data_IF_460644841022
#
_entry.id   IF_460644841022
#
_cell.length_a   1.000
_cell.length_b   1.000
_cell.length_c   1.000
_cell.angle_alpha   90.00
_cell.angle_beta   90.00
_cell.angle_gamma   90.00
#
_symmetry.space_group_name_H-M   'P 1'
#
loop_
_entity.id
_entity.type
_entity.pdbx_description
1 polymer ?
#
# COMPACT_ATOMS: atom_id res chain seq x y z
N UNK A 1 -16.81 29.99 -58.63
CA UNK A 1 -17.35 29.42 -57.22
C UNK A 1 -16.46 27.98 -56.52
N UNK A 2 -15.63 27.19 -57.54
CA UNK A 2 -15.13 26.00 -56.80
C UNK A 2 -13.71 26.90 -56.19
N UNK A 3 -13.02 27.87 -56.62
CA UNK A 3 -11.72 27.95 -55.83
C UNK A 3 -12.47 29.00 -54.56
N UNK A 4 -13.50 29.45 -54.11
CA UNK A 4 -13.70 30.06 -52.88
C UNK A 4 -14.35 29.03 -51.83
N UNK A 5 -14.67 27.48 -52.41
CA UNK A 5 -15.32 26.97 -51.24
C UNK A 5 -14.14 25.96 -51.30
N UNK A 6 -12.94 25.65 -51.69
CA UNK A 6 -11.75 25.18 -51.26
C UNK A 6 -11.35 25.29 -50.03
N UNK A 7 -11.04 27.33 -50.25
CA UNK A 7 -10.48 28.08 -49.60
C UNK A 7 -11.02 27.89 -48.57
N UNK A 8 -12.58 27.37 -48.26
CA UNK A 8 -13.50 27.96 -47.09
C UNK A 8 -13.29 26.58 -46.47
N UNK A 9 -13.25 25.30 -47.11
CA UNK A 9 -13.21 23.81 -46.32
C UNK A 9 -11.42 23.73 -45.99
N UNK A 10 -10.95 24.25 -46.31
CA UNK A 10 -9.52 24.26 -46.26
C UNK A 10 -9.01 25.06 -44.69
N UNK A 11 -9.72 26.41 -44.40
CA UNK A 11 -9.74 27.30 -43.21
C UNK A 11 -11.05 26.76 -42.14
N UNK A 12 -12.06 25.58 -42.41
CA UNK A 12 -12.48 25.53 -41.33
C UNK A 12 -11.63 23.48 -40.82
N UNK A 13 -10.63 23.02 -41.61
CA UNK A 13 -9.85 22.02 -41.42
C UNK A 13 -8.88 22.45 -40.65
N UNK A 14 -7.84 23.69 -41.11
CA UNK A 14 -7.25 24.19 -40.08
C UNK A 14 -7.78 24.69 -38.60
N UNK A 15 -9.09 25.45 -38.64
CA UNK A 15 -9.47 25.64 -37.22
C UNK A 15 -9.93 24.39 -36.23
N UNK A 16 -10.30 22.92 -37.20
CA UNK A 16 -10.80 21.82 -36.16
C UNK A 16 -9.01 21.08 -35.99
N UNK A 17 -8.14 21.35 -36.62
CA UNK A 17 -7.39 21.02 -35.79
C UNK A 17 -6.78 21.77 -34.64
N UNK A 18 -6.68 23.40 -35.21
CA UNK A 18 -6.20 23.78 -33.88
C UNK A 18 -6.87 23.71 -32.41
N UNK A 19 -8.54 23.23 -32.66
CA UNK A 19 -9.19 23.40 -31.35
C UNK A 19 -8.97 21.64 -30.87
N UNK A 20 -8.20 20.75 -31.25
CA UNK A 20 -7.78 19.52 -31.08
C UNK A 20 -6.50 18.97 -30.62
N UNK A 21 -5.68 20.00 -30.26
CA UNK A 21 -4.43 20.21 -29.67
C UNK A 21 -4.46 21.05 -28.27
N UNK A 22 -5.09 21.52 -27.59
CA UNK A 22 -5.57 22.37 -26.60
C UNK A 22 -6.58 21.81 -26.01
N UNK A 23 -5.93 20.85 -24.87
CA UNK A 23 -6.94 20.47 -23.79
C UNK A 23 -8.09 21.16 -23.33
N UNK A 24 -8.91 20.91 -22.48
CA UNK A 24 -10.03 20.80 -21.69
C UNK A 24 -9.76 22.82 -20.75
N UNK A 25 -8.66 22.72 -20.58
CA UNK A 25 -7.84 24.23 -20.04
C UNK A 25 -8.41 25.34 -20.80
N UNK A 26 -8.53 24.88 -22.23
CA UNK A 26 -8.28 25.94 -22.97
C UNK A 26 -10.08 26.56 -23.33
N UNK A 27 -10.78 25.45 -22.98
CA UNK A 27 -12.31 25.57 -23.63
C UNK A 27 -12.98 26.60 -22.05
N UNK A 28 -12.44 25.79 -21.13
CA UNK A 28 -12.94 26.04 -19.71
C UNK A 28 -12.48 28.09 -19.80
N UNK A 29 -11.12 28.33 -20.15
CA UNK A 29 -10.69 29.79 -20.60
C UNK A 29 -11.13 30.58 -21.25
N UNK A 30 -11.55 29.70 -22.71
CA UNK A 30 -12.50 30.53 -23.42
C UNK A 30 -14.07 30.80 -22.98
N UNK A 31 -14.46 29.62 -22.43
CA UNK A 31 -15.70 30.01 -21.91
C UNK A 31 -15.74 31.39 -20.43
N UNK A 32 -15.13 31.10 -19.94
CA UNK A 32 -15.03 32.26 -18.91
C UNK A 32 -14.68 33.47 -19.68
N UNK A 33 -13.72 33.88 -20.70
CA UNK A 33 -13.69 35.04 -21.39
C UNK A 33 -14.80 35.34 -22.25
N UNK A 34 -15.35 34.65 -22.44
CA UNK A 34 -16.93 35.15 -23.45
C UNK A 34 -18.46 35.11 -22.43
N UNK A 35 -18.45 34.30 -21.60
CA UNK A 35 -19.43 34.27 -20.83
C UNK A 35 -19.15 35.16 -19.41
N UNK A 36 -18.92 36.01 -19.02
CA UNK A 36 -18.32 36.34 -18.08
C UNK A 36 -19.61 36.77 -16.97
N UNK A 37 -20.01 35.54 -16.35
CA UNK A 37 -21.28 35.47 -15.20
C UNK A 37 -21.19 33.88 -15.24
N UNK A 38 -20.71 33.09 -15.51
CA UNK A 38 -20.93 32.13 -15.37
C UNK A 38 -19.98 31.44 -14.39
N UNK A 39 -20.36 31.85 -12.91
CA UNK A 39 -19.70 31.18 -11.73
C UNK A 39 -19.50 29.61 -12.08
N UNK A 40 -17.83 29.45 -12.34
CA UNK A 40 -17.56 27.75 -12.25
C UNK A 40 -18.24 26.87 -11.23
N UNK A 41 -19.36 25.74 -11.99
CA UNK A 41 -19.96 25.22 -11.27
C UNK A 41 -18.98 24.63 -9.86
N UNK A 42 -18.86 25.03 -8.86
CA UNK A 42 -18.10 24.26 -7.53
C UNK A 42 -18.65 23.32 -7.96
N UNK A 43 -17.25 22.01 -7.85
CA UNK A 43 -17.58 20.54 -8.34
C UNK A 43 -18.20 19.98 -6.77
N UNK A 44 -19.45 19.33 -6.90
CA UNK A 44 -19.74 18.93 -5.66
C UNK A 44 -19.74 17.97 -4.98
N UNK A 45 -19.04 16.97 -5.80
CA UNK A 45 -17.81 15.56 -5.21
C UNK A 45 -16.59 15.80 -5.84
N UNK A 46 -16.06 14.75 -4.59
CA UNK A 46 -14.83 14.85 -4.66
C UNK A 46 -14.51 12.99 -5.04
N UNK A 47 -13.49 13.08 -6.20
CA UNK A 47 -13.52 11.94 -6.92
C UNK A 47 -12.47 10.99 -6.12
N UNK A 48 -12.73 9.81 -6.12
CA UNK A 48 -11.35 9.01 -5.44
C UNK A 48 -11.34 7.86 -6.49
N UNK A 49 -10.40 7.77 -7.60
CA UNK A 49 -10.16 5.91 -8.00
C UNK A 49 -9.97 5.05 -7.22
N UNK A 50 -10.13 4.31 -7.77
CA UNK A 50 -10.52 2.87 -7.27
C UNK A 50 -9.52 1.62 -8.34
N UNK A 51 -8.31 1.70 -8.62
CA UNK A 51 -7.57 1.04 -9.35
C UNK A 51 -7.17 -0.68 -8.91
N UNK A 52 -8.15 -1.62 -9.31
CA UNK A 52 -8.11 -3.00 -8.50
C UNK A 52 -8.26 -3.53 -9.24
N UNK A 53 -7.97 -5.00 -9.01
CA UNK A 53 -8.30 -6.52 -9.25
C UNK A 53 -9.49 -6.93 -9.07
N UNK A 54 -10.43 -6.56 -9.50
CA UNK A 54 -11.99 -7.01 -9.25
C UNK A 54 -12.60 -8.36 -10.28
N UNK A 55 -11.48 -8.51 -10.97
CA UNK A 55 -11.90 -9.81 -11.98
C UNK A 55 -10.24 -10.24 -12.22
N UNK A 56 -9.98 -11.78 -12.42
CA UNK A 56 -8.87 -12.17 -12.81
C UNK A 56 -8.21 -12.65 -11.61
N UNK A 57 -6.69 -13.23 -11.80
CA UNK A 57 -6.25 -13.72 -11.25
C UNK A 57 -6.05 -13.54 -9.71
N UNK A 58 -6.44 -11.95 -9.03
CA UNK A 58 -5.86 -11.69 -7.78
C UNK A 58 -7.20 -10.93 -7.33
N UNK A 59 -8.42 -11.55 -8.14
CA UNK A 59 -9.54 -10.71 -7.61
C UNK A 59 -10.23 -11.20 -6.52
N UNK A 60 -9.86 -12.28 -5.57
CA UNK A 60 -10.49 -12.30 -4.10
C UNK A 60 -9.57 -11.36 -3.06
N UNK A 61 -8.46 -10.83 -3.89
CA UNK A 61 -7.58 -9.37 -2.73
C UNK A 61 -8.37 -8.59 -3.34
N UNK A 62 -8.76 -8.15 -4.13
CA UNK A 62 -8.80 -7.19 -5.13
C UNK A 62 -10.29 -6.87 -4.58
N UNK A 63 -11.02 -7.39 -4.51
CA UNK A 63 -12.24 -7.66 -3.95
C UNK A 63 -12.24 -7.06 -2.26
N UNK A 64 -11.51 -8.15 -1.55
CA UNK A 64 -10.87 -7.62 -0.21
C UNK A 64 -10.66 -6.32 0.31
N UNK A 65 -9.97 -5.71 -0.78
CA UNK A 65 -8.78 -4.22 -0.73
C UNK A 65 -10.92 -3.14 -1.11
N UNK A 66 -11.24 -3.29 -2.00
CA UNK A 66 -12.33 -2.78 -2.83
C UNK A 66 -13.37 -2.56 -1.33
N UNK A 67 -13.87 -4.05 -0.63
CA UNK A 67 -14.40 -4.00 0.46
C UNK A 67 -13.92 -2.86 1.76
N UNK A 68 -13.04 -2.48 1.81
CA UNK A 68 -12.66 -1.73 3.10
C UNK A 68 -12.58 -0.29 2.75
N UNK A 69 -12.59 -0.08 1.37
CA UNK A 69 -12.65 1.13 0.64
C UNK A 69 -14.11 1.90 0.77
N UNK A 70 -14.80 0.39 0.51
CA UNK A 70 -16.36 0.83 0.35
C UNK A 70 -16.90 1.08 2.07
N UNK A 71 -16.65 0.39 2.80
CA UNK A 71 -17.04 0.51 4.16
C UNK A 71 -16.07 1.64 4.79
N UNK A 72 -14.92 2.05 4.62
CA UNK A 72 -14.63 3.67 5.19
C UNK A 72 -15.69 4.65 4.32
N UNK A 73 -16.01 4.41 2.98
CA UNK A 73 -16.34 5.39 2.20
C UNK A 73 -17.97 5.89 3.11
N UNK A 74 -18.78 4.64 3.37
CA UNK A 74 -19.94 4.38 3.82
C UNK A 74 -20.00 5.43 5.58
N UNK A 75 -18.70 4.98 5.75
CA UNK A 75 -18.89 5.93 7.72
C UNK A 75 -18.37 7.66 6.89
N UNK A 76 -17.38 7.66 6.08
CA UNK A 76 -16.52 9.22 6.02
C UNK A 76 -16.94 9.68 4.32
N UNK A 77 -17.77 9.34 4.01
CA UNK A 77 -18.54 9.63 2.71
C UNK A 77 -18.47 10.92 2.23
N UNK A 78 -17.75 12.12 3.23
CA UNK A 78 -17.55 13.91 2.64
C UNK A 78 -16.24 13.53 3.17
N UNK A 79 -15.95 14.87 3.31
CA UNK A 79 -14.57 15.54 2.72
C UNK A 79 -14.73 17.45 2.57
N UNK A 80 -14.18 18.24 2.77
CA UNK A 80 -14.75 19.17 2.97
C UNK A 80 -16.14 19.75 2.71
N UNK A 81 -17.04 19.42 3.21
CA UNK A 81 -18.88 19.24 2.92
C UNK A 81 -18.81 19.17 2.07
N UNK A 82 -17.99 18.11 0.71
CA UNK A 82 -18.22 17.50 -0.46
C UNK A 82 -18.42 16.57 -0.61
N UNK A 83 -19.39 15.62 -1.12
CA UNK A 83 -19.16 14.04 -1.27
C UNK A 83 -18.60 13.62 -2.02
N UNK A 84 -18.19 12.08 -1.27
CA UNK A 84 -16.88 11.42 -1.71
C UNK A 84 -17.79 10.13 -3.10
N UNK A 85 -17.23 10.37 -4.16
CA UNK A 85 -17.61 9.60 -5.41
C UNK A 85 -15.97 8.88 -5.57
N UNK A 86 -17.03 7.44 -5.43
CA UNK A 86 -15.79 6.64 -5.85
C UNK A 86 -16.18 5.87 -7.48
N UNK A 87 -15.06 6.07 -7.96
CA UNK A 87 -15.01 5.81 -9.49
C UNK A 87 -14.02 4.39 -9.48
N UNK A 88 -14.77 3.26 -10.36
CA UNK A 88 -13.70 2.17 -10.34
C UNK A 88 -12.95 1.81 -11.69
N UNK A 89 -12.19 1.00 -11.11
CA UNK A 89 -11.13 0.43 -12.52
C UNK A 89 -10.54 -0.72 -12.38
N UNK A 90 -11.53 -2.00 -12.79
CA UNK A 90 -11.09 -3.10 -13.22
C UNK A 90 -9.93 -3.78 -13.85
N UNK A 91 -8.83 -3.83 -13.32
CA UNK A 91 -7.27 -3.98 -14.35
C UNK A 91 -7.03 -5.60 -14.21
N UNK A 92 -8.14 -6.14 -13.65
CA UNK A 92 -8.04 -8.01 -13.97
C UNK A 92 -6.53 -8.83 -14.12
N UNK A 93 -6.13 -7.90 -13.29
CA UNK A 93 -5.06 -8.61 -12.68
C UNK A 93 -3.77 -8.81 -14.18
N UNK A 94 -4.32 -8.08 -15.28
CA UNK A 94 -3.68 -8.42 -16.67
C UNK A 94 -2.75 -6.38 -17.23
N UNK A 95 -1.57 -6.46 -17.49
CA UNK A 95 -0.81 -5.33 -18.07
C UNK A 95 -1.67 -4.89 -18.92
N UNK A 96 -2.05 -5.38 -19.85
CA UNK A 96 -2.66 -4.98 -20.96
C UNK A 96 -3.95 -3.85 -20.69
N UNK A 97 -4.76 -4.51 -19.67
CA UNK A 97 -5.75 -4.27 -19.33
C UNK A 97 -5.45 -2.77 -18.12
N UNK A 98 -4.89 -3.36 -17.00
CA UNK A 98 -4.18 -2.43 -16.58
C UNK A 98 -3.75 -0.77 -17.12
N UNK A 99 -2.81 -0.65 -18.05
CA UNK A 99 -2.62 0.09 -18.77
C UNK A 99 -3.76 0.96 -19.44
N UNK A 100 -4.77 0.57 -20.09
CA UNK A 100 -5.81 1.35 -20.43
C UNK A 100 -6.98 1.73 -19.39
N UNK A 101 -6.91 0.67 -18.42
CA UNK A 101 -7.92 1.21 -17.05
C UNK A 101 -7.36 2.37 -16.11
N UNK A 102 -5.99 2.42 -15.93
CA UNK A 102 -5.18 3.81 -15.72
C UNK A 102 -5.44 4.61 -16.11
N UNK A 103 -5.40 4.50 -17.55
CA UNK A 103 -5.49 6.34 -18.23
C UNK A 103 -7.27 6.74 -18.21
N UNK A 104 -8.19 5.53 -18.21
CA UNK A 104 -9.18 6.06 -18.08
C UNK A 104 -9.88 6.38 -16.78
N UNK A 105 -9.15 6.04 -15.63
CA UNK A 105 -9.33 6.57 -14.51
C UNK A 105 -9.01 8.31 -14.36
N UNK A 106 -8.04 8.55 -14.88
CA UNK A 106 -6.95 9.66 -15.07
C UNK A 106 -7.91 10.62 -15.56
N UNK A 107 -8.37 9.88 -16.52
CA UNK A 107 -9.28 10.82 -17.37
C UNK A 107 -10.85 11.21 -16.65
N UNK A 108 -11.00 10.94 -15.82
CA UNK A 108 -11.90 11.06 -15.19
C UNK A 108 -11.79 11.92 -13.98
N UNK A 109 -10.41 12.62 -13.80
CA UNK A 109 -9.67 13.70 -12.93
C UNK A 109 -10.17 13.10 -11.47
N UNK A 110 -9.65 12.25 -10.86
CA UNK A 110 -10.02 11.87 -9.55
C UNK A 110 -8.68 12.66 -8.58
N UNK A 111 -9.40 12.98 -7.33
CA UNK A 111 -8.07 13.62 -6.28
C UNK A 111 -7.21 12.48 -6.33
N UNK A 112 -7.71 11.42 -5.75
CA UNK A 112 -6.46 10.14 -5.61
C UNK A 112 -6.66 8.80 -5.84
N UNK A 113 -6.04 8.22 -6.28
CA UNK A 113 -6.32 6.88 -6.64
C UNK A 113 -6.03 5.91 -5.83
N UNK A 114 -6.84 4.78 -5.20
CA UNK A 114 -6.51 4.04 -4.37
C UNK A 114 -5.68 2.37 -4.96
N UNK A 115 -5.61 1.36 -4.66
CA UNK A 115 -4.36 0.32 -5.60
C UNK A 115 -3.95 0.55 -5.96
N UNK A 116 -2.85 -0.56 -6.45
CA UNK A 116 -3.93 -2.16 -6.90
C UNK A 116 -3.16 -3.23 -5.97
N UNK A 117 -4.05 -4.21 -5.95
CA UNK A 117 -2.96 -5.14 -4.79
C UNK A 117 -1.67 -6.10 -5.68
N UNK A 118 -1.72 -6.10 -7.35
CA UNK A 118 -1.25 -6.65 -8.04
C UNK A 118 0.32 -5.70 -8.34
N UNK A 119 1.72 -6.31 -7.82
CA UNK A 119 2.78 -5.69 -8.32
C UNK A 119 2.74 -4.83 -9.57
N UNK A 120 3.02 -5.41 -10.56
CA UNK A 120 3.25 -6.07 -11.86
C UNK A 120 2.07 -4.65 -12.75
N UNK A 121 0.45 -4.34 -12.56
CA UNK A 121 -0.03 -3.79 -12.80
C UNK A 121 0.34 -2.40 -11.63
N UNK A 122 0.59 -2.20 -10.77
CA UNK A 122 1.02 -0.89 -9.96
C UNK A 122 1.92 -0.55 -10.51
N UNK A 123 3.32 -1.33 -11.00
CA UNK A 123 3.98 -0.33 -11.40
C UNK A 123 3.88 0.12 -12.80
N UNK A 124 3.00 -0.71 -14.12
CA UNK A 124 2.83 0.03 -15.03
C UNK A 124 2.05 1.02 -14.38
N UNK A 125 0.81 1.17 -13.68
CA UNK A 125 0.51 2.40 -13.57
C UNK A 125 1.07 3.47 -13.11
N UNK A 126 2.50 3.37 -12.63
CA UNK A 126 2.88 4.38 -11.78
C UNK A 126 3.40 5.28 -12.76
N UNK A 127 3.55 5.42 -14.06
CA UNK A 127 4.82 6.32 -14.80
C UNK A 127 3.54 7.20 -15.31
N UNK A 128 1.86 6.78 -15.09
CA UNK A 128 0.81 7.09 -15.78
C UNK A 128 0.23 8.49 -14.55
N UNK A 129 0.46 7.38 -13.24
CA UNK A 129 -0.40 8.71 -12.03
C UNK A 129 0.82 9.63 -11.77
N UNK A 130 2.62 9.45 -12.51
CA UNK A 130 3.45 10.14 -12.07
C UNK A 130 3.04 11.74 -13.16
N UNK A 131 2.88 11.18 -14.61
CA UNK A 131 2.66 11.93 -15.90
C UNK A 131 1.38 13.27 -15.38
N UNK A 132 0.50 12.38 -14.59
CA UNK A 132 -0.73 13.06 -14.46
C UNK A 132 -0.74 13.91 -13.15
N UNK A 133 0.20 13.79 -11.97
CA UNK A 133 0.33 14.29 -11.36
C UNK A 133 -0.60 14.59 -10.32
N UNK A 134 -1.46 13.18 -9.92
CA UNK A 134 -2.11 13.04 -8.98
C UNK A 134 -1.63 11.77 -8.06
N UNK A 135 -1.91 11.80 -6.86
CA UNK A 135 -1.52 10.93 -5.91
C UNK A 135 -2.01 9.77 -6.04
N UNK A 136 -1.34 8.51 -5.58
CA UNK A 136 -1.67 7.21 -5.44
C UNK A 136 -1.63 6.56 -4.21
N UNK A 137 -2.42 5.32 -3.63
CA UNK A 137 -1.76 4.76 -2.34
C UNK A 137 -2.20 3.45 -2.80
N UNK A 138 -1.15 2.65 -3.09
CA UNK A 138 -0.51 1.17 -3.02
C UNK A 138 -1.03 0.38 -1.99
N UNK A 139 -1.69 -0.73 -1.40
CA UNK A 139 -2.18 -0.82 -0.46
C UNK A 139 -1.63 -2.26 -0.12
N UNK A 140 -1.64 -3.48 -0.83
CA UNK A 140 -0.86 -4.43 -0.46
C UNK A 140 0.42 -4.76 -1.04
N UNK A 141 0.41 -3.78 -1.98
CA UNK A 141 1.92 -4.09 -3.16
C UNK A 141 2.75 -3.22 -2.43
N UNK A 142 4.21 -4.16 -2.08
CA UNK A 142 5.19 -4.30 -1.25
C UNK A 142 6.64 -3.34 -2.09
N UNK A 143 6.97 -4.02 -3.22
CA UNK A 143 7.88 -3.46 -4.43
C UNK A 143 8.18 -2.17 -4.28
N UNK A 144 9.22 -2.27 -3.67
CA UNK A 144 10.06 -0.66 -3.46
C UNK A 144 10.08 -0.32 -4.61
N UNK A 145 10.35 -0.33 -5.38
CA UNK A 145 10.34 0.13 -6.98
C UNK A 145 9.09 1.17 -7.45
N UNK A 146 7.66 0.80 -6.85
CA UNK A 146 6.54 1.33 -6.79
C UNK A 146 6.92 3.15 -6.37
N UNK A 147 7.50 3.45 -5.52
CA UNK A 147 7.60 4.33 -4.45
C UNK A 147 8.59 4.72 -4.68
N UNK A 148 9.89 4.36 -4.80
CA UNK A 148 11.33 4.68 -5.15
C UNK A 148 11.55 5.77 -6.38
N UNK A 149 10.97 5.36 -7.60
CA UNK A 149 10.75 6.58 -8.83
C UNK A 149 9.44 7.59 -8.62
N UNK A 150 8.46 7.53 -7.92
CA UNK A 150 7.25 8.23 -8.06
C UNK A 150 7.15 8.67 -6.79
N UNK A 151 7.57 9.73 -6.79
CA UNK A 151 6.95 10.59 -5.58
C UNK A 151 5.00 10.71 -5.69
N UNK A 152 4.38 10.40 -6.99
CA UNK A 152 3.59 10.42 -6.25
C UNK A 152 2.81 8.81 -6.10
N UNK A 153 3.33 8.18 -5.90
CA UNK A 153 2.38 6.91 -5.25
C UNK A 153 3.18 6.91 -3.95
N UNK A 154 2.44 6.05 -2.90
CA UNK A 154 2.58 6.34 -1.76
C UNK A 154 2.15 4.46 -1.54
N UNK A 155 2.94 4.20 0.02
CA UNK A 155 2.61 2.65 0.07
C UNK A 155 1.68 3.07 1.78
N UNK A 156 0.66 1.89 1.52
CA UNK A 156 -0.02 2.36 3.16
C UNK A 156 0.50 1.14 4.12
N UNK A 157 1.55 -0.21 3.55
CA UNK A 157 1.68 -1.21 3.77
C UNK A 157 3.50 -0.59 4.36
N UNK A 158 3.80 -1.52 5.09
CA UNK A 158 5.71 -1.45 5.60
C UNK A 158 6.70 -1.85 4.42
N UNK A 159 7.55 -1.60 4.21
CA UNK A 159 8.33 -2.41 3.42
C UNK A 159 8.62 -3.44 3.65
N UNK A 160 8.74 -4.15 2.32
CA UNK A 160 9.22 -6.15 2.16
C UNK A 160 10.14 -6.27 3.56
N UNK A 161 10.92 -5.77 3.28
CA UNK A 161 12.76 -6.59 4.17
C UNK A 161 12.40 -5.47 5.28
N UNK A 162 11.83 -5.08 6.12
CA UNK A 162 11.40 -4.15 7.33
C UNK A 162 10.88 -5.56 8.53
N UNK A 163 10.15 -6.53 7.58
CA UNK A 163 9.72 -7.76 8.66
C UNK A 163 10.92 -8.54 9.53
N UNK A 164 12.02 -8.60 8.26
CA UNK A 164 13.15 -8.69 9.23
C UNK A 164 13.74 -8.12 10.37
N UNK A 165 13.73 -6.96 10.74
CA UNK A 165 13.91 -5.96 11.81
C UNK A 165 12.62 -6.57 13.34
N UNK A 166 11.47 -6.63 12.80
CA UNK A 166 10.61 -6.84 13.25
C UNK A 166 10.39 -8.10 13.80
N UNK A 167 10.64 -9.27 13.17
CA UNK A 167 10.87 -10.80 13.62
C UNK A 167 11.93 -11.10 14.32
N UNK A 168 13.71 -10.27 14.56
CA UNK A 168 14.37 -10.24 15.52
C UNK A 168 14.24 -9.36 16.67
N UNK A 169 13.24 -8.26 16.66
CA UNK A 169 12.87 -7.76 18.13
C UNK A 169 12.08 -8.44 18.90
N UNK A 170 10.84 -9.42 18.32
CA UNK A 170 10.01 -10.62 18.27
C UNK A 170 10.68 -11.59 18.97
N UNK A 171 11.60 -12.07 18.36
CA UNK A 171 12.33 -13.34 18.98
C UNK A 171 13.21 -13.08 20.07
N UNK A 172 14.32 -11.75 19.75
CA UNK A 172 14.86 -11.37 21.03
C UNK A 172 14.52 -11.00 22.45
N UNK A 173 13.88 -9.62 22.23
CA UNK A 173 12.65 -9.13 23.15
C UNK A 173 11.58 -9.83 23.53
N UNK A 174 10.79 -10.21 22.39
CA UNK A 174 9.07 -10.45 22.73
C UNK A 174 9.61 -11.90 23.19
N UNK A 175 10.37 -13.12 22.52
CA UNK A 175 10.66 -13.89 23.16
C UNK A 175 11.55 -14.91 24.13
N UNK A 176 12.69 -14.02 24.39
CA UNK A 176 13.87 -14.26 24.88
C UNK A 176 14.95 -15.25 23.68
N UNK A 177 14.93 -15.38 22.33
CA UNK A 177 15.34 -16.22 21.54
C UNK A 177 16.48 -15.49 21.19
N UNK A 178 17.55 -15.62 21.91
CA UNK A 178 19.07 -14.96 21.77
C UNK A 178 20.04 -15.76 20.63
N UNK A 179 19.28 -17.35 20.29
CA UNK A 179 20.29 -17.59 19.29
C UNK A 179 19.47 -18.34 18.27
N UNK A 180 19.78 -17.49 17.21
CA UNK A 180 19.08 -18.34 16.10
C UNK A 180 19.33 -19.24 14.55
N UNK A 181 19.07 -19.59 13.66
CA UNK A 181 19.21 -19.86 12.96
C UNK A 181 18.67 -19.34 11.21
N UNK A 182 18.42 -19.39 10.21
CA UNK A 182 18.04 -18.92 8.81
C UNK A 182 17.69 -19.74 8.08
N UNK A 183 16.93 -19.69 7.46
CA UNK A 183 16.92 -20.31 6.25
C UNK A 183 16.45 -19.78 5.00
N UNK A 184 16.32 -20.02 3.70
CA UNK A 184 15.60 -19.55 2.47
C UNK A 184 16.20 -20.87 1.21
N UNK A 185 15.14 -20.08 0.34
CA UNK A 185 15.62 -20.49 -0.99
C UNK A 185 16.84 -19.93 -2.13
N UNK A 186 17.86 -20.57 -2.80
CA UNK A 186 18.58 -20.21 -3.26
C UNK A 186 17.96 -18.91 -4.31
N UNK A 187 18.79 -18.06 -4.50
CA UNK A 187 18.71 -16.97 -5.90
C UNK A 187 17.72 -16.15 -5.21
N UNK A 188 16.85 -16.18 -4.27
CA UNK A 188 15.82 -15.16 -3.19
C UNK A 188 16.50 -14.05 -3.33
N UNK A 189 16.29 -13.10 -4.01
CA UNK A 189 16.71 -11.59 -3.40
C UNK A 189 16.49 -10.94 -2.48
N UNK A 190 15.28 -10.96 -2.15
CA UNK A 190 14.14 -10.44 -0.98
C UNK A 190 14.41 -11.13 0.21
N UNK A 191 14.56 -12.51 -0.01
CA UNK A 191 14.69 -13.34 1.35
C UNK A 191 15.66 -12.93 1.98
N UNK A 192 16.73 -12.77 0.57
CA UNK A 192 18.28 -12.27 1.18
C UNK A 192 18.66 -11.09 2.07
N UNK A 193 17.91 -9.86 1.56
CA UNK A 193 18.23 -8.85 2.05
C UNK A 193 17.26 -8.94 3.70
N UNK A 194 16.01 -9.44 3.19
CA UNK A 194 15.52 -10.12 4.80
C UNK A 194 15.82 -10.64 5.94
N UNK A 195 16.50 -11.44 5.50
CA UNK A 195 17.26 -12.34 6.37
C UNK A 195 18.55 -11.14 6.65
N UNK A 196 19.19 -10.36 5.70
CA UNK A 196 20.50 -9.89 6.57
C UNK A 196 19.56 -8.41 7.40
N UNK A 197 18.35 -7.88 7.53
CA UNK A 197 18.05 -6.56 8.35
C UNK A 197 18.02 -7.75 9.41
N UNK A 198 17.49 -8.97 9.74
CA UNK A 198 17.36 -10.12 10.81
C UNK A 198 18.73 -10.02 11.81
N UNK A 199 19.49 -10.27 11.23
CA UNK A 199 21.13 -11.22 11.50
C UNK A 199 20.91 -9.92 11.97
N UNK A 200 21.69 -8.63 10.93
CA UNK A 200 21.67 -7.44 11.55
C UNK A 200 21.08 -6.84 13.18
N UNK A 201 20.15 -7.36 13.08
CA UNK A 201 19.29 -6.59 14.18
C UNK A 201 19.11 -7.57 15.36
N UNK A 202 19.36 -8.82 15.27
CA UNK A 202 19.97 -9.90 16.26
C UNK A 202 21.14 -9.61 16.74
N UNK A 203 22.11 -9.29 16.36
CA UNK A 203 23.43 -8.76 16.57
C UNK A 203 23.34 -7.56 17.06
N UNK A 204 22.55 -6.74 16.98
CA UNK A 204 22.70 -5.06 17.51
C UNK A 204 21.89 -5.39 19.14
N UNK A 205 20.83 -6.34 18.98
CA UNK A 205 20.11 -6.88 20.06
C UNK A 205 20.94 -7.58 20.84
N UNK A 206 21.73 -8.58 20.48
CA UNK A 206 22.26 -9.78 21.89
C UNK A 206 23.21 -8.80 22.45
N UNK A 207 24.30 -8.08 21.16
CA UNK A 207 25.50 -7.72 21.37
C UNK A 207 26.77 -8.54 21.19
N UNK A 208 26.13 -9.66 20.52
CA UNK A 208 27.04 -10.79 20.39
C UNK A 208 26.56 -11.66 18.80
N UNK A 209 27.72 -11.21 17.98
CA UNK A 209 27.86 -11.84 16.30
C UNK A 209 27.83 -13.36 16.10
N UNK A 210 28.04 -14.13 17.57
CA UNK A 210 27.80 -15.32 17.60
C UNK A 210 26.11 -15.80 17.89
N UNK A 211 25.61 -15.24 17.91
CA UNK A 211 23.76 -15.60 18.04
C UNK A 211 23.21 -16.23 16.99
N UNK A 212 23.91 -15.92 15.71
CA UNK A 212 23.70 -16.56 14.32
C UNK A 212 24.06 -18.06 13.98
N UNK A 213 23.85 -19.20 15.09
CA UNK A 213 24.35 -20.12 14.51
C UNK A 213 24.07 -21.62 13.07
N UNK A 214 23.50 -20.87 12.52
CA UNK A 214 23.41 -21.04 11.57
C UNK A 214 22.46 -20.37 10.18
N UNK A 215 23.07 -20.86 9.13
CA UNK A 215 23.01 -20.09 7.77
C UNK A 215 22.21 -21.01 6.42
N UNK A 216 20.82 -21.21 6.29
CA UNK A 216 20.71 -22.10 5.13
C UNK A 216 20.68 -22.13 3.90
N UNK A 217 20.30 -22.59 2.62
CA UNK A 217 20.22 -22.31 1.85
C UNK A 217 19.62 -23.19 0.72
N UNK A 218 18.25 -23.39 0.73
CA UNK A 218 17.73 -24.87 0.03
C UNK A 218 17.75 -24.37 -1.74
N UNK A 219 18.23 -25.86 -2.17
CA UNK A 219 18.12 -25.96 -4.08
C UNK A 219 16.71 -25.66 -4.20
N UNK A 220 16.36 -24.88 -5.77
CA UNK A 220 15.13 -24.44 -5.93
C UNK A 220 14.18 -25.58 -6.33
N UNK A 221 14.84 -26.64 -6.59
CA UNK A 221 13.91 -27.99 -6.98
C UNK A 221 14.00 -29.07 -5.40
N UNK A 222 14.09 -28.25 -4.47
CA UNK A 222 14.32 -29.17 -3.00
C UNK A 222 12.82 -30.14 -2.63
N UNK A 223 12.87 -30.89 -2.71
CA UNK A 223 11.67 -31.44 -1.36
C UNK A 223 11.79 -32.36 -0.47
N UNK A 224 12.99 -32.57 -0.68
CA UNK A 224 14.09 -33.09 0.73
C UNK A 224 14.64 -32.04 1.46
N UNK A 225 13.97 -32.05 2.78
CA UNK A 225 15.17 -31.08 3.90
C UNK A 225 15.29 -31.71 5.14
N UNK A 226 15.74 -33.22 4.89
CA UNK A 226 16.30 -33.70 6.46
C UNK A 226 17.24 -33.56 6.64
N UNK A 227 18.40 -33.14 5.94
CA UNK A 227 19.75 -32.60 6.08
C UNK A 227 19.57 -31.41 6.78
N UNK A 228 19.01 -30.34 6.11
CA UNK A 228 19.21 -28.75 7.11
C UNK A 228 18.59 -28.94 8.05
N UNK A 229 17.03 -29.79 8.56
CA UNK A 229 16.36 -29.76 9.76
C UNK A 229 17.64 -30.25 10.79
N UNK A 230 18.54 -31.81 10.65
CA UNK A 230 19.41 -32.29 11.38
C UNK A 230 20.25 -31.16 11.23
N UNK A 231 20.47 -30.09 10.49
CA UNK A 231 21.65 -29.32 10.81
C UNK A 231 21.11 -27.99 11.95
N UNK A 232 20.40 -27.94 11.82
CA UNK A 232 19.30 -26.83 12.44
C UNK A 232 19.31 -27.43 14.07
N UNK A 233 19.16 -28.48 14.07
CA UNK A 233 18.88 -29.53 15.48
C UNK A 233 20.02 -29.43 15.96
N UNK A 234 21.20 -29.62 15.40
CA UNK A 234 22.16 -29.72 15.75
C UNK A 234 23.04 -28.42 16.38
N UNK A 235 22.81 -27.69 15.70
CA UNK A 235 23.12 -26.09 16.03
C UNK A 235 22.33 -25.14 17.23
N UNK A 236 21.59 -26.00 17.95
CA UNK A 236 20.97 -25.42 19.15
C UNK A 236 20.05 -24.38 19.06
N UNK A 237 19.43 -23.89 17.70
CA UNK A 237 18.96 -22.63 17.53
C UNK A 237 17.75 -22.64 18.62
N UNK A 238 17.10 -21.46 19.07
CA UNK A 238 16.11 -21.22 19.47
C UNK A 238 15.05 -20.91 19.26
N UNK A 239 15.24 -20.08 17.93
CA UNK A 239 14.25 -19.80 16.75
C UNK A 239 14.89 -20.06 15.40
N UNK A 240 13.92 -19.73 14.46
CA UNK A 240 14.62 -20.41 13.15
C UNK A 240 13.80 -19.58 12.40
N UNK A 241 14.25 -18.54 11.18
CA UNK A 241 13.72 -17.57 10.59
C UNK A 241 13.21 -18.43 8.82
N UNK A 242 12.15 -18.54 8.80
CA UNK A 242 12.37 -19.58 7.66
C UNK A 242 11.63 -18.45 6.71
N UNK A 243 12.21 -17.99 6.04
CA UNK A 243 12.28 -17.13 4.62
C UNK A 243 12.13 -18.18 3.96
N UNK A 244 10.99 -18.28 3.43
CA UNK A 244 10.35 -19.02 2.43
C UNK A 244 9.24 -19.57 2.15
N UNK A 245 8.46 -18.91 0.77
CA UNK A 245 6.77 -19.06 0.52
C UNK A 245 5.91 -19.90 1.47
N UNK A 246 4.32 -19.74 1.08
CA UNK A 246 3.71 -21.19 2.11
C UNK A 246 4.13 -22.44 1.46
N UNK A 247 3.78 -22.37 0.43
CA UNK A 247 3.94 -24.40 0.07
C UNK A 247 5.39 -24.61 0.59
N UNK A 248 6.34 -24.00 0.40
CA UNK A 248 7.40 -24.61 0.68
C UNK A 248 7.88 -24.60 2.50
N UNK A 249 7.35 -23.75 2.93
CA UNK A 249 6.99 -23.32 4.00
C UNK A 249 6.50 -24.39 4.98
N UNK A 250 5.03 -24.95 4.28
CA UNK A 250 4.76 -26.12 4.71
C UNK A 250 5.22 -27.31 4.67
N UNK A 251 5.44 -27.29 3.35
CA UNK A 251 6.74 -28.70 3.24
C UNK A 251 7.86 -29.01 3.74
N UNK A 252 8.24 -28.06 4.52
CA UNK A 252 9.75 -27.62 5.56
C UNK A 252 9.05 -28.69 7.26
N UNK A 253 8.25 -27.54 6.96
CA UNK A 253 7.60 -27.68 8.55
C UNK A 253 6.84 -28.97 8.71
N UNK A 254 6.07 -29.86 7.70
CA UNK A 254 5.67 -30.83 8.13
C UNK A 254 6.97 -32.08 8.06
N UNK A 255 8.09 -31.54 7.46
CA UNK A 255 9.29 -32.83 7.96
C UNK A 255 9.88 -32.45 8.99
N UNK A 256 9.62 -31.23 9.65
CA UNK A 256 10.19 -30.85 10.66
C UNK A 256 9.57 -31.12 11.96
N UNK A 257 8.36 -31.79 11.70
CA UNK A 257 7.71 -32.44 12.33
C UNK A 257 7.87 -33.86 12.67
N UNK A 258 7.71 -33.92 11.59
CA UNK A 258 8.53 -36.16 11.24
C UNK A 258 9.49 -36.01 11.60
N UNK A 259 10.55 -35.16 11.70
CA UNK A 259 11.77 -35.35 12.48
C UNK A 259 11.53 -34.79 13.81
N UNK A 260 10.77 -34.57 14.54
CA UNK A 260 10.66 -33.88 15.70
C UNK A 260 11.21 -33.12 16.45
N UNK A 261 11.41 -31.95 15.39
CA UNK A 261 11.64 -30.58 15.63
C UNK A 261 11.43 -29.99 16.03
N UNK A 262 10.41 -29.76 17.17
CA UNK A 262 9.36 -28.99 17.54
C UNK A 262 9.82 -28.04 18.65
N UNK A 263 10.91 -27.98 19.36
CA UNK A 263 11.28 -26.87 20.43
C UNK A 263 11.59 -25.82 19.80
N UNK A 264 11.67 -25.51 19.13
CA UNK A 264 12.06 -24.39 17.98
C UNK A 264 11.05 -23.43 17.49
N UNK A 265 11.07 -21.94 17.92
CA UNK A 265 9.93 -21.27 17.24
C UNK A 265 10.33 -20.75 16.21
N UNK A 266 9.59 -21.10 15.03
CA UNK A 266 9.41 -20.83 13.46
C UNK A 266 8.92 -19.41 13.13
N UNK A 267 9.83 -18.53 12.64
CA UNK A 267 9.70 -16.97 11.94
C UNK A 267 9.52 -17.21 10.82
N UNK A 268 8.01 -16.64 10.18
CA UNK A 268 8.02 -16.80 8.76
C UNK A 268 8.12 -15.37 8.09
N UNK A 269 7.83 -15.22 7.09
CA UNK A 269 7.51 -14.27 6.30
C UNK A 269 5.81 -13.88 6.32
N UNK A 270 5.81 -12.49 6.31
CA UNK A 270 4.72 -11.92 5.99
C UNK A 270 3.23 -12.86 5.04
N UNK A 271 4.27 -13.51 3.87
CA UNK A 271 2.91 -14.23 2.89
C UNK A 271 2.90 -15.73 4.22
N UNK A 272 3.18 -16.15 4.77
CA UNK A 272 2.31 -16.83 5.74
C UNK A 272 1.08 -16.59 6.04
N UNK A 273 0.73 -15.32 5.79
CA UNK A 273 -0.81 -15.19 6.27
C UNK A 273 -1.62 -15.71 4.64
N UNK A 274 -1.95 -17.05 5.35
CA UNK A 274 -2.35 -17.60 3.85
C UNK A 274 -2.90 -18.75 5.08
N UNK A 275 -4.33 -18.92 4.15
CA UNK A 275 -5.46 -19.86 4.78
C UNK A 275 -4.70 -21.28 4.58
N UNK A 276 -4.45 -22.16 3.67
CA UNK A 276 -3.81 -23.63 3.79
C UNK A 276 -3.02 -23.24 4.80
N UNK A 277 -1.59 -22.69 4.75
CA UNK A 277 -0.94 -22.82 5.92
C UNK A 277 -0.85 -22.80 6.88
N UNK A 278 -2.10 -21.66 7.52
CA UNK A 278 -2.57 -21.64 8.54
C UNK A 278 -3.58 -22.32 9.57
N UNK A 279 -4.07 -23.50 8.60
CA UNK A 279 -4.56 -24.42 8.46
C UNK A 279 -4.05 -25.84 9.41
N UNK A 280 -2.73 -25.77 8.23
CA UNK A 280 -1.59 -26.80 7.99
C UNK A 280 -1.29 -26.42 9.83
N UNK A 281 -1.31 -25.22 10.18
CA UNK A 281 -0.08 -24.62 11.70
C UNK A 281 -0.66 -24.87 12.64
N UNK A 282 -2.29 -24.87 12.64
CA UNK A 282 -3.21 -25.03 13.41
C UNK A 282 -3.57 -26.26 13.70
N UNK A 283 -3.08 -27.27 12.75
CA UNK A 283 -3.45 -28.94 12.71
C UNK A 283 -2.48 -28.92 13.46
N UNK A 284 -0.87 -28.70 13.86
CA UNK A 284 -0.01 -29.15 14.70
C UNK A 284 0.55 -28.22 15.69
N UNK A 285 -0.04 -28.89 16.92
CA UNK A 285 -0.20 -28.17 18.65
C UNK A 285 1.27 -28.32 18.92
N UNK A 286 2.58 -28.97 18.57
CA UNK A 286 3.52 -29.15 18.83
C UNK A 286 4.60 -27.94 17.88
N UNK A 287 4.24 -27.57 16.93
CA UNK A 287 4.97 -25.99 16.37
C UNK A 287 4.56 -24.92 17.39
N UNK A 288 5.49 -23.92 17.26
CA UNK A 288 5.76 -22.80 17.33
C UNK A 288 6.05 -21.69 16.66
N UNK A 289 4.75 -20.75 16.00
CA UNK A 289 5.25 -20.37 14.90
C UNK A 289 4.56 -18.59 14.66
N UNK A 290 5.69 -17.86 14.18
CA UNK A 290 5.29 -16.27 14.65
C UNK A 290 5.24 -15.80 13.11
N UNK A 291 4.78 -14.90 12.62
CA UNK A 291 4.71 -14.75 11.06
C UNK A 291 4.31 -12.50 11.56
N UNK A 292 4.91 -11.72 10.16
CA UNK A 292 4.63 -10.43 10.75
C UNK A 292 3.13 -10.08 9.64
N UNK A 293 2.44 -9.30 10.26
CA UNK A 293 1.28 -9.15 9.84
C UNK A 293 1.32 -7.27 9.90
N UNK A 294 0.34 -6.69 8.85
CA UNK A 294 -0.35 -5.38 9.11
C UNK A 294 -1.33 -5.01 9.92
N UNK A 295 -2.02 -5.99 9.98
CA UNK A 295 -3.37 -6.25 10.95
C UNK A 295 -3.54 -7.45 11.86
N UNK A 296 -3.81 -6.98 12.84
CA UNK A 296 -4.38 -8.29 13.45
C UNK A 296 -5.95 -7.53 14.52
N UNK A 297 -6.45 -8.25 14.61
CA UNK A 297 -8.06 -8.11 15.43
C UNK A 297 -7.65 -7.71 16.44
N UNK A 298 -6.30 -9.09 17.32
CA UNK A 298 -6.22 -9.05 18.86
C UNK A 298 -5.17 -7.61 19.08
N UNK A 299 -5.04 -6.79 18.05
CA UNK A 299 -4.52 -5.48 18.95
C UNK A 299 -5.86 -4.59 18.93
N UNK A 300 -5.75 -4.25 20.21
CA UNK A 300 -6.86 -3.47 20.31
C UNK A 300 -6.58 -1.61 20.20
N UNK A 301 -6.88 -1.18 19.28
CA UNK A 301 -7.14 0.38 19.24
C UNK A 301 -8.62 0.79 19.27
N UNK A 302 -8.53 1.66 19.20
CA UNK A 302 -10.47 2.52 19.08
C UNK A 302 -10.60 2.15 17.52
N UNK A 303 -9.57 2.51 16.98
CA UNK A 303 -9.77 2.86 14.80
C UNK A 303 -9.82 1.13 15.04
N UNK A 304 -9.19 0.20 15.31
CA UNK A 304 -9.68 -1.02 14.92
C UNK A 304 -10.92 -1.68 15.50
N UNK A 305 -11.29 -1.59 17.00
CA UNK A 305 -12.16 -2.03 17.53
C UNK A 305 -13.56 -1.39 16.48
N UNK A 306 -13.96 -0.14 16.05
CA UNK A 306 -14.50 0.76 15.04
C UNK A 306 -14.67 0.01 13.68
N UNK A 307 -13.43 -0.20 12.98
CA UNK A 307 -13.41 -1.06 11.83
C UNK A 307 -13.80 -2.63 12.21
N UNK A 308 -13.44 -3.12 12.82
CA UNK A 308 -13.93 -4.76 13.25
C UNK A 308 -15.12 -4.60 13.21
N UNK A 309 -16.10 -3.83 14.16
CA UNK A 309 -17.53 -4.07 14.27
C UNK A 309 -18.42 -3.47 13.33
N UNK A 310 -17.60 -2.39 12.73
CA UNK A 310 -18.26 -1.69 10.79
C UNK A 310 -18.31 -2.56 10.14
N UNK A 311 -17.15 -3.41 9.87
CA UNK A 311 -17.27 -4.29 9.04
C UNK A 311 -18.12 -6.08 9.40
N UNK A 312 -18.17 -5.98 10.37
CA UNK A 312 -19.56 -7.65 11.10
C UNK A 312 -20.62 -6.74 10.43
N UNK A 313 -20.72 -5.79 11.13
CA UNK A 313 -22.12 -5.08 10.79
C UNK A 313 -22.53 -4.71 9.43
N UNK A 314 -21.53 -4.80 8.43
CA UNK A 314 -22.51 -4.69 7.08
C UNK A 314 -21.70 -6.00 6.50
N UNK A 315 -20.87 -7.29 6.79
CA UNK A 315 -20.77 -8.09 6.09
C UNK A 315 -21.00 -9.46 6.68
N UNK A 316 -21.29 -9.40 8.24
CA UNK A 316 -22.11 -10.73 8.62
C UNK A 316 -21.41 -10.41 10.38
N UNK A 317 -21.98 -11.24 11.20
CA UNK A 317 -21.04 -10.92 12.34
C UNK A 317 -20.56 -12.32 12.37
N UNK A 318 -20.57 -13.28 11.65
CA UNK A 318 -19.32 -14.51 11.71
C UNK A 318 -18.07 -13.72 10.69
N UNK A 319 -17.92 -12.86 10.03
CA UNK A 319 -16.91 -12.53 8.77
C UNK A 319 -15.73 -11.84 9.54
N UNK A 320 -15.08 -12.11 9.22
CA UNK A 320 -13.77 -11.75 9.94
C UNK A 320 -13.15 -10.31 8.80
N UNK A 321 -12.88 -9.37 8.93
CA UNK A 321 -11.74 -8.71 8.14
C UNK A 321 -10.29 -9.42 7.91
N UNK A 322 -9.82 -9.22 6.49
CA UNK A 322 -8.83 -9.46 6.46
C UNK A 322 -8.00 -8.07 6.49
N UNK A 323 -6.48 -8.55 6.42
CA UNK A 323 -5.54 -7.50 6.63
C UNK A 323 -5.26 -6.77 5.43
N UNK A 324 -5.98 -7.19 4.22
CA UNK A 324 -6.19 -6.18 3.10
C UNK A 324 -7.12 -5.37 2.80
N UNK A 325 -8.70 -5.61 3.59
CA UNK A 325 -9.41 -4.96 3.20
C UNK A 325 -9.06 -3.98 5.19
N UNK A 326 -8.31 -3.99 6.15
CA UNK A 326 -7.80 -3.35 6.78
C UNK A 326 -7.27 -1.91 6.43
N UNK A 327 -6.30 -2.49 5.71
CA UNK A 327 -5.38 -1.46 5.24
C UNK A 327 -5.69 -0.75 3.93
N UNK A 328 -7.08 -1.23 3.06
CA UNK A 328 -7.62 -0.26 1.62
C UNK A 328 -8.53 0.93 2.91
N UNK A 329 -9.15 0.25 4.19
CA UNK A 329 -9.74 1.47 5.00
C UNK A 329 -9.05 2.31 5.17
N UNK A 330 -7.84 2.15 5.33
CA UNK A 330 -6.87 3.34 5.91
C UNK A 330 -6.18 3.62 4.93
N UNK A 331 -6.17 3.17 3.87
CA UNK A 331 -5.78 3.97 2.56
C UNK A 331 -7.05 5.30 1.93
N UNK A 332 -8.12 4.70 2.42
CA UNK A 332 -9.36 5.92 2.25
C UNK A 332 -9.12 6.62 2.98
N UNK A 333 -9.06 6.72 4.66
CA UNK A 333 -8.66 7.82 5.31
C UNK A 333 -7.73 8.62 5.20
N UNK A 334 -6.60 7.84 4.87
CA UNK A 334 -5.29 8.96 4.08
C UNK A 334 -5.56 9.48 3.28
N UNK A 335 -6.49 9.48 2.35
CA UNK A 335 -6.29 10.34 1.31
C UNK A 335 -7.41 11.26 1.67
N UNK A 336 -8.31 10.89 2.25
CA UNK A 336 -9.54 11.92 2.80
C UNK A 336 -8.55 13.00 3.83
N UNK A 337 -8.07 12.46 4.53
CA UNK A 337 -7.10 13.66 5.87
C UNK A 337 -6.06 14.50 4.71
N UNK A 338 -5.41 13.93 3.84
CA UNK A 338 -4.66 14.37 2.87
C UNK A 338 -5.57 15.49 2.08
N UNK A 339 -6.69 15.26 1.38
CA UNK A 339 -7.34 16.57 0.78
C UNK A 339 -7.54 17.31 1.92
N UNK A 340 -8.31 16.90 2.91
CA UNK A 340 -8.56 18.18 3.77
C UNK A 340 -7.64 19.30 4.20
N UNK A 341 -6.41 18.58 5.06
CA UNK A 341 -5.14 18.96 5.26
C UNK A 341 -4.59 19.73 3.89
N UNK A 342 -4.70 19.59 2.84
CA UNK A 342 -4.46 20.17 1.53
C UNK A 342 -5.16 21.34 0.94
N UNK A 343 -6.86 21.38 1.65
CA UNK A 343 -7.48 22.92 1.08
C UNK A 343 -6.85 23.62 2.68
N UNK A 344 -7.04 22.94 3.68
CA UNK A 344 -6.52 23.93 4.55
C UNK A 344 -5.78 24.67 4.60
N UNK A 345 -4.41 24.12 4.15
CA UNK A 345 -2.87 24.87 3.72
C UNK A 345 -3.55 25.95 2.62
N UNK A 346 -4.48 25.30 1.18
CA UNK A 346 -4.49 26.60 0.36
C UNK A 346 -5.37 27.57 1.14
N UNK A 347 -5.84 27.72 1.81
CA UNK A 347 -7.36 28.63 2.57
C UNK A 347 -5.94 29.48 3.52
N UNK A 348 -5.06 28.69 4.15
CA UNK A 348 -4.75 29.46 5.54
C UNK A 348 -3.21 30.91 4.17
N UNK A 349 -2.84 30.02 3.44
CA UNK A 349 -1.88 30.71 2.31
C UNK A 349 -2.27 31.96 1.96
N UNK A 350 -1.22 33.10 2.02
CA UNK A 350 -1.27 34.05 0.84
C UNK A 350 -0.81 33.57 -0.41
N UNK A 351 -1.01 34.38 -1.54
CA UNK A 351 -0.33 34.46 -2.79
C UNK A 351 1.05 34.24 -2.83
N UNK A 352 1.88 35.80 -1.42
CA UNK A 352 3.16 35.75 -2.03
C UNK A 352 3.87 35.03 -0.78
N UNK A 353 3.28 34.63 -0.06
CA UNK A 353 3.71 33.07 1.09
C UNK A 353 3.57 31.54 -0.06
N UNK A 354 2.69 31.25 -1.28
CA UNK A 354 2.78 30.64 -1.75
C UNK A 354 4.26 30.92 -2.41
N UNK A 355 4.36 31.89 -3.18
CA UNK A 355 5.16 32.71 -4.10
C UNK A 355 6.90 31.99 -3.14
N UNK A 356 6.84 32.44 -1.79
CA UNK A 356 8.23 32.21 -1.25
C UNK A 356 8.74 30.82 -1.42
N UNK A 357 7.78 30.09 -1.43
CA UNK A 357 8.12 28.68 -1.38
C UNK A 357 8.75 28.27 -2.76
N UNK A 358 8.99 28.68 -3.81
CA UNK A 358 9.58 28.13 -5.26
C UNK A 358 10.65 29.31 -5.82
N UNK A 359 11.67 28.59 -5.91
CA UNK A 359 13.16 29.55 -6.34
C UNK A 359 12.92 30.26 -7.72
N UNK A 360 12.09 29.70 -8.85
CA UNK A 360 11.90 30.18 -10.28
C UNK A 360 10.43 30.88 -10.49
N UNK A 361 10.81 31.80 -11.21
CA UNK A 361 9.38 32.31 -11.83
C UNK A 361 8.42 31.36 -12.51
N UNK A 362 9.12 30.33 -13.08
CA UNK A 362 8.11 29.31 -13.83
C UNK A 362 7.62 28.41 -13.02
N UNK A 363 8.12 28.10 -11.46
CA UNK A 363 7.47 27.20 -10.82
C UNK A 363 6.39 28.31 -9.80
N UNK A 364 7.02 29.26 -8.98
CA UNK A 364 6.13 30.19 -8.93
C UNK A 364 4.41 30.62 -9.21
N UNK A 365 4.77 30.87 -10.51
CA UNK A 365 3.32 30.71 -11.59
C UNK A 365 2.75 30.22 -11.62
N UNK A 366 3.55 28.30 -11.49
CA UNK A 366 2.54 27.11 -11.93
C UNK A 366 1.96 26.73 -10.33
N UNK A 367 2.68 27.00 -9.10
CA UNK A 367 2.44 27.25 -8.24
C UNK A 367 1.15 28.08 -7.93
N UNK A 368 1.19 29.34 -7.95
CA UNK A 368 0.00 30.51 -7.25
C UNK A 368 -1.10 29.92 -8.46
N UNK A 369 -1.48 29.51 -9.91
CA UNK A 369 -1.96 29.27 -10.74
C UNK A 369 -3.01 27.83 -9.75
N UNK A 370 -2.05 27.16 -9.29
CA UNK A 370 -3.15 25.46 -8.90
C UNK A 370 -3.42 26.60 -7.33
N UNK A 371 -2.64 26.84 -6.69
CA UNK A 371 -3.81 27.47 -5.31
C UNK A 371 -4.75 28.81 -5.74
N UNK A 372 -4.91 29.18 -6.73
CA UNK A 372 -6.16 30.08 -6.98
C UNK A 372 -7.12 29.10 -7.65
N UNK A 373 -6.99 27.98 -8.32
CA UNK A 373 -7.55 26.78 -8.89
C UNK A 373 -8.14 26.36 -7.71
N UNK A 374 -7.68 25.99 -6.54
CA UNK A 374 -7.91 24.85 -5.39
C UNK A 374 -9.07 26.01 -4.48
N UNK A 375 -8.52 27.54 -4.70
CA UNK A 375 -9.35 28.40 -3.89
C UNK A 375 -10.98 28.58 -4.52
N UNK A 376 -10.84 28.42 -5.79
CA UNK A 376 -11.64 28.78 -6.54
C UNK A 376 -12.98 27.92 -6.59
N UNK A 377 -12.06 26.33 -6.91
CA UNK A 377 -13.13 25.04 -7.02
C UNK A 377 -13.19 24.88 -5.64
N UNK A 378 -12.31 25.12 -4.61
CA UNK A 378 -12.54 24.27 -3.00
C UNK A 378 -12.46 22.99 -3.22
N UNK A 379 -11.22 21.93 -4.17
CA UNK A 379 -11.09 21.56 -4.50
C UNK A 379 -8.77 21.39 -4.55
N UNK A 380 -8.46 20.99 -3.57
CA UNK A 380 -6.75 21.05 -3.53
C UNK A 380 -6.33 20.46 -5.12
N UNK A 381 -5.18 20.66 -5.49
CA UNK A 381 -4.59 19.91 -6.46
C UNK A 381 -3.98 18.63 -6.35
N UNK A 382 -3.85 17.73 -6.88
CA UNK A 382 -2.95 16.75 -6.93
C UNK A 382 -1.51 16.78 -6.12
N UNK A 383 -0.64 18.06 -6.49
CA UNK A 383 0.25 18.70 -6.14
C UNK A 383 0.18 18.56 -4.86
N UNK A 384 -0.81 19.29 -4.39
CA UNK A 384 -0.95 19.80 -2.78
C UNK A 384 -1.15 18.92 -2.06
N UNK A 385 -2.26 17.34 -2.38
CA UNK A 385 -2.71 16.37 -1.96
C UNK A 385 -1.46 15.57 -1.65
N UNK A 386 -0.34 15.33 -2.36
CA UNK A 386 0.98 14.68 -2.07
C UNK A 386 1.69 15.50 -0.91
N UNK A 387 1.68 16.89 -0.76
CA UNK A 387 2.73 17.54 0.19
C UNK A 387 1.93 17.02 1.18
N UNK A 388 0.60 16.65 1.77
CA UNK A 388 0.20 16.63 3.06
C UNK A 388 -0.08 15.33 3.16
N UNK A 389 0.22 14.30 2.01
CA UNK A 389 0.56 12.86 2.21
C UNK A 389 1.94 12.71 2.78
N UNK A 390 3.05 13.40 2.41
CA UNK A 390 4.54 12.96 2.73
C UNK A 390 4.44 13.68 4.23
N UNK A 391 3.69 14.71 5.03
CA UNK A 391 3.43 15.38 6.12
C UNK A 391 3.04 14.39 6.96
N UNK A 392 2.03 13.24 6.79
CA UNK A 392 1.17 12.53 7.42
C UNK A 392 2.05 12.00 8.87
N UNK A 393 1.66 12.30 9.84
CA UNK A 393 2.79 11.35 11.35
C UNK A 393 1.43 10.53 12.42
N UNK A 394 1.89 9.55 12.72
CA UNK A 394 1.33 8.70 13.69
C UNK A 394 -0.48 8.96 13.05
N UNK A 395 -0.64 8.49 11.90
CA UNK A 395 -1.85 8.22 11.46
C UNK A 395 -2.51 7.01 12.17
N UNK A 396 -3.24 7.03 13.41
CA UNK A 396 -3.99 5.94 13.86
C UNK A 396 -5.07 5.50 13.12
N UNK A 397 -4.68 4.58 12.18
CA UNK A 397 -5.55 3.40 11.43
C UNK A 397 -6.04 2.60 11.97
N UNK A 398 -6.85 1.65 11.11
CA UNK A 398 -7.47 0.73 12.04
C UNK A 398 -6.02 -0.71 11.64
N UNK A 399 -5.33 -0.82 10.54
CA UNK A 399 -3.84 -1.47 10.52
C UNK A 399 -2.72 -1.41 11.66
N UNK A 400 -3.08 -0.10 12.08
CA UNK A 400 -1.82 0.35 12.99
C UNK A 400 -1.70 1.70 13.04
N UNK A 401 -0.50 2.45 13.35
CA UNK A 401 -0.17 3.47 13.13
C UNK A 401 0.34 3.71 11.98
N UNK A 402 0.46 4.81 10.97
CA UNK A 402 1.07 4.72 9.92
C UNK A 402 1.57 6.18 9.83
N UNK A 403 2.76 6.85 9.43
CA UNK A 403 3.66 7.64 9.02
C UNK A 403 4.26 7.67 7.92
N UNK A 404 4.34 9.02 7.22
CA UNK A 404 5.29 9.10 5.83
C UNK A 404 6.57 9.87 6.24
N UNK A 405 6.63 10.83 7.30
CA UNK A 405 7.82 11.34 7.49
C UNK A 405 8.71 11.94 6.29
N UNK A 406 8.28 12.68 5.27
CA UNK A 406 9.01 12.77 4.15
C UNK A 406 8.90 12.46 2.90
N UNK A 407 8.68 10.68 3.31
CA UNK A 407 8.59 10.05 2.29
C UNK A 407 7.40 9.48 1.29
N UNK A 408 7.81 8.21 0.62
CA UNK A 408 6.56 7.91 0.23
C UNK A 408 6.21 6.51 0.35
N UNK A 409 7.30 5.83 1.22
CA UNK A 409 7.20 4.46 1.78
C UNK A 409 6.87 4.53 3.26
N UNK A 410 5.73 3.74 3.65
CA UNK A 410 5.18 4.27 5.02
C UNK A 410 6.06 3.82 5.81
N UNK A 411 6.42 4.04 7.26
CA UNK A 411 6.57 3.98 8.10
C UNK A 411 5.49 3.69 9.52
N UNK A 412 5.36 2.09 9.31
CA UNK A 412 3.83 1.58 10.33
C UNK A 412 4.51 0.50 10.93
N UNK A 413 4.02 0.24 12.03
CA UNK A 413 4.05 -0.64 13.12
C UNK A 413 3.73 -1.80 12.53
N UNK A 414 4.03 -3.33 13.16
CA UNK A 414 4.28 -4.58 12.32
C UNK A 414 3.60 -5.38 13.59
N UNK A 415 3.15 -5.93 13.05
CA UNK A 415 2.05 -6.89 14.17
C UNK A 415 3.02 -8.00 13.58
N UNK A 416 3.04 -9.15 15.42
CA UNK A 416 3.60 -10.39 15.09
C UNK A 416 2.66 -11.17 15.83
N UNK A 417 2.05 -12.28 14.25
CA UNK A 417 0.79 -13.09 15.08
C UNK A 417 1.86 -14.48 15.72
N UNK A 418 1.17 -15.04 16.19
CA UNK A 418 1.65 -16.19 17.34
C UNK A 418 0.92 -16.87 17.23
N UNK A 419 1.43 -18.59 17.06
CA UNK A 419 0.19 -19.42 16.96
C UNK A 419 1.24 -20.36 17.50
N UNK A 420 0.99 -21.14 18.79
CA UNK A 420 1.11 -22.14 19.71
C UNK A 420 0.05 -22.92 20.01
N UNK A 421 0.39 -24.35 20.19
CA UNK A 421 -0.33 -25.04 20.77
C UNK A 421 -1.36 -25.51 20.01
N UNK A 422 -1.20 -25.17 18.41
CA UNK A 422 -2.71 -25.39 17.47
C UNK A 422 -3.66 -23.63 17.62
N UNK A 423 -3.37 -23.11 18.36
CA UNK A 423 -4.32 -22.05 18.78
C UNK A 423 -3.29 -20.57 18.88
N UNK A 424 -4.16 -19.81 18.50
CA UNK A 424 -3.53 -18.00 18.08
C UNK A 424 -3.74 -17.37 19.23
N UNK A 425 -2.46 -17.13 19.51
CA UNK A 425 -1.96 -16.18 21.23
C UNK A 425 -2.49 -14.62 20.52
N UNK A 426 -2.11 -14.08 21.89
CA UNK A 426 -1.96 -12.27 21.92
C UNK A 426 -0.86 -12.04 20.77
N UNK A 427 -0.85 -11.52 20.18
CA UNK A 427 -0.13 -10.64 18.65
C UNK A 427 1.01 -9.39 19.67
N UNK A 428 2.02 -9.26 19.44
CA UNK A 428 3.07 -8.76 19.27
C UNK A 428 3.10 -7.25 18.45
N UNK A 429 3.62 -6.62 18.71
CA UNK A 429 3.39 -5.15 18.22
C UNK A 429 5.01 -4.63 18.27
N UNK A 430 5.44 -4.79 16.87
CA UNK A 430 6.41 -3.89 17.08
C UNK A 430 6.43 -2.56 16.22
N UNK A 431 7.01 -1.24 16.61
CA UNK A 431 6.68 0.15 16.46
C UNK A 431 8.33 0.40 16.06
#
# INVERSE_FOLDING_TARGET
MRKHIKRAVSCLLVLAMVCGMTGCTTYNNFKAAFFPGDKVAQEKTIKIGIYEATSGKLSDQGKQEVMGIELANELYGTVLDKKVELIYGDNQSSMYVGETVIQELISQNPSVILGSCGETVTLIASDYIKAASIPAITISSTNPLITANNEFYFSATFEETRQGDALADYAYTGRGKDVVATVKMQNDDTATATIKRFTNRMKKLSGDSKCIVGSYELPADSGDYTQVIEAIRESGAKAVFLALQPAAAQAFLQQAVDLRLTHVTWLGERSWNNEDLMDFIKSQPKLDVAYPSDFSQKVSTSRTEEFVQAYKKKYGEDMEPSEATAIAFDAYLLALQAIEDAQNMVMELTEDQVRARYETEATQKAAIAEWKQARETGIPTGRQIKMMLEQIENFNGASGIISYNGKNEATKSITINYISGGKEQTAYVVG
#
